data_IF_971877504529
#
_entry.id   IF_971877504529
#
_cell.length_a   1.000
_cell.length_b   1.000
_cell.length_c   1.000
_cell.angle_alpha   90.00
_cell.angle_beta   90.00
_cell.angle_gamma   90.00
#
_symmetry.space_group_name_H-M   'P 1'
#
loop_
_entity.id
_entity.type
_entity.pdbx_description
1 polymer ?
#
# COMPACT_ATOMS: atom_id res chain seq x y z
N UNK A 1 9.31 -1.82 5.42
CA UNK A 1 9.54 -1.98 3.46
C UNK A 1 8.07 -1.65 3.47
N UNK A 2 8.06 -0.54 2.27
CA UNK A 2 6.75 -0.55 1.50
C UNK A 2 6.68 -1.62 0.67
N UNK A 3 5.94 -2.56 -0.12
CA UNK A 3 5.79 -3.87 -0.66
C UNK A 3 5.21 -3.38 -1.82
N UNK A 4 3.79 -2.62 -1.76
CA UNK A 4 3.03 -2.34 -2.76
C UNK A 4 2.76 -0.76 -2.87
N UNK A 5 2.76 -0.09 -3.71
CA UNK A 5 1.89 1.32 -3.36
C UNK A 5 1.05 1.11 -5.04
N UNK A 6 -0.05 2.02 -5.05
CA UNK A 6 -0.87 1.70 -6.58
C UNK A 6 -2.15 2.40 -6.43
N UNK A 7 -2.62 3.29 -7.76
CA UNK A 7 -3.67 3.85 -7.77
C UNK A 7 -4.20 2.97 -8.75
N UNK A 8 -5.72 3.41 -8.78
CA UNK A 8 -6.46 2.54 -8.99
C UNK A 8 -7.88 3.36 -9.16
N UNK A 9 -9.08 2.78 -10.54
CA UNK A 9 -10.26 3.33 -10.85
C UNK A 9 -11.13 3.05 -9.65
N UNK A 10 -11.02 2.34 -8.96
CA UNK A 10 -11.97 2.00 -7.80
C UNK A 10 -11.52 1.26 -6.52
N UNK A 11 -12.36 1.36 -5.39
CA UNK A 11 -11.87 1.01 -4.26
C UNK A 11 -12.59 -0.02 -4.02
N UNK A 12 -12.76 -1.38 -4.83
CA UNK A 12 -13.26 -2.64 -5.06
C UNK A 12 -12.65 -3.57 -4.19
N UNK A 13 -12.86 -4.24 -3.37
CA UNK A 13 -12.17 -5.52 -2.11
C UNK A 13 -11.34 -6.51 -3.68
N UNK A 14 -11.93 -6.70 -4.56
CA UNK A 14 -11.09 -7.10 -5.29
C UNK A 14 -10.22 -6.42 -6.20
N UNK A 15 -10.19 -5.11 -6.37
CA UNK A 15 -9.32 -4.38 -6.56
C UNK A 15 -7.64 -4.09 -6.05
N UNK A 16 -8.60 -4.04 -4.51
CA UNK A 16 -7.56 -4.04 -3.79
C UNK A 16 -6.38 -5.21 -3.15
N UNK A 17 -7.54 -6.18 -3.12
CA UNK A 17 -6.85 -7.41 -3.19
C UNK A 17 -5.73 -7.60 -3.99
N UNK A 18 -5.80 -7.57 -5.41
CA UNK A 18 -4.79 -7.54 -6.31
C UNK A 18 -3.56 -7.52 -6.23
N UNK A 19 -3.42 -6.04 -5.68
CA UNK A 19 -2.20 -5.48 -4.98
C UNK A 19 -1.38 -6.32 -3.98
N UNK A 20 -2.09 -6.43 -3.39
CA UNK A 20 -1.55 -7.07 -2.11
C UNK A 20 -1.10 -8.92 -2.54
N UNK A 21 -2.16 -9.59 -2.94
CA UNK A 21 -1.79 -11.17 -3.36
C UNK A 21 -0.45 -10.68 -3.98
N UNK A 22 -0.29 -10.27 -5.40
CA UNK A 22 0.96 -9.38 -5.98
C UNK A 22 2.22 -9.60 -4.74
N UNK A 23 1.83 -9.14 -3.72
CA UNK A 23 2.79 -8.70 -2.76
C UNK A 23 3.29 -9.92 -2.10
N UNK A 24 2.27 -10.87 -1.91
CA UNK A 24 2.35 -11.66 -1.05
C UNK A 24 2.94 -12.99 -2.05
N UNK A 25 2.77 -13.20 -3.50
CA UNK A 25 3.39 -13.84 -4.18
C UNK A 25 5.04 -13.19 -4.22
N UNK A 26 5.41 -12.00 -4.58
CA UNK A 26 6.91 -11.73 -4.00
C UNK A 26 7.54 -11.90 -3.07
N UNK A 27 7.14 -11.51 -1.39
CA UNK A 27 7.71 -11.48 -0.48
C UNK A 27 7.54 -12.08 0.46
N UNK A 28 6.17 -13.10 -0.49
CA UNK A 28 5.79 -13.83 1.06
C UNK A 28 4.57 -13.88 1.86
N UNK A 29 4.37 -14.82 2.66
CA UNK A 29 2.71 -14.47 3.66
C UNK A 29 3.10 -13.73 4.57
N UNK A 30 2.16 -12.46 5.08
CA UNK A 30 3.35 -11.77 5.82
C UNK A 30 2.19 -12.83 7.72
N UNK A 31 2.98 -12.64 8.67
CA UNK A 31 1.97 -13.40 9.52
C UNK A 31 0.88 -12.53 10.14
N UNK A 32 0.84 -11.17 10.04
CA UNK A 32 -0.23 -10.59 10.33
C UNK A 32 -0.71 -9.13 9.41
N UNK A 33 -2.03 -9.10 9.09
CA UNK A 33 -2.52 -8.03 8.50
C UNK A 33 -2.89 -6.86 8.98
N UNK A 34 -2.62 -5.62 9.34
CA UNK A 34 -4.03 -4.33 9.95
C UNK A 34 -4.32 -3.64 8.76
N UNK A 35 -6.00 -3.48 9.11
CA UNK A 35 -6.48 -2.81 7.90
C UNK A 35 -7.21 -2.06 9.13
N UNK A 36 -8.08 -0.88 8.36
CA UNK A 36 -9.45 -0.46 8.79
C UNK A 36 -10.47 -0.97 8.82
N UNK A 37 -11.43 -0.27 8.75
CA UNK A 37 -12.91 -1.12 8.77
C UNK A 37 -13.34 -1.06 7.38
N UNK A 38 -12.72 -0.54 6.90
CA UNK A 38 -13.27 -0.35 4.85
C UNK A 38 -13.86 -1.71 4.55
N UNK A 39 -15.15 -2.02 3.43
CA UNK A 39 -15.84 -2.68 3.33
C UNK A 39 -14.47 -3.61 1.92
N UNK A 40 -13.56 -2.58 1.32
CA UNK A 40 -12.45 -2.61 0.64
C UNK A 40 -11.29 -3.87 0.95
N UNK A 41 -11.30 -3.80 1.89
CA UNK A 41 -9.80 -4.88 2.89
C UNK A 41 -10.84 -6.00 3.34
N UNK A 42 -12.41 -6.65 3.05
CA UNK A 42 -12.70 -7.84 3.11
C UNK A 42 -12.27 -9.25 2.53
N UNK A 43 -11.73 -8.79 1.40
CA UNK A 43 -10.65 -9.67 0.73
C UNK A 43 -9.79 -10.21 1.00
N UNK A 44 -8.90 -9.28 1.91
CA UNK A 44 -7.39 -9.31 2.15
C UNK A 44 -7.95 -10.16 3.29
N UNK A 45 -8.94 -9.80 4.40
CA UNK A 45 -9.53 -10.38 5.48
C UNK A 45 -9.46 -11.76 5.70
N UNK A 46 -10.71 -11.90 4.43
CA UNK A 46 -10.82 -13.49 4.17
C UNK A 46 -9.76 -14.51 3.31
N UNK A 47 -8.95 -13.53 3.16
CA UNK A 47 -7.40 -14.55 2.76
C UNK A 47 -6.72 -14.77 3.85
N UNK A 48 -6.33 -13.77 4.48
CA UNK A 48 -5.74 -14.27 6.10
C UNK A 48 -6.22 -15.19 6.75
N UNK A 49 -7.23 -14.88 7.08
CA UNK A 49 -8.06 -15.75 8.02
C UNK A 49 -8.32 -17.42 7.58
N UNK A 50 -8.90 -17.44 6.34
CA UNK A 50 -9.07 -18.63 5.53
C UNK A 50 -7.62 -19.51 5.04
N UNK A 51 -6.69 -18.98 5.29
CA UNK A 51 -5.36 -19.46 4.74
C UNK A 51 -4.67 -20.53 5.60
N UNK A 52 -4.15 -21.79 5.37
CA UNK A 52 -3.65 -22.81 5.72
C UNK A 52 -2.97 -22.54 6.97
N UNK A 53 -2.13 -21.83 6.73
CA UNK A 53 -0.58 -20.92 7.30
C UNK A 53 -1.17 -20.23 8.48
N UNK A 54 -2.26 -19.16 8.22
CA UNK A 54 -2.66 -18.17 8.74
C UNK A 54 -3.77 -17.84 9.69
N UNK A 55 -4.74 -19.40 9.18
CA UNK A 55 -5.88 -19.95 9.89
C UNK A 55 -6.93 -18.85 11.53
N UNK A 56 -7.39 -19.35 11.67
CA UNK A 56 -8.30 -19.53 12.69
C UNK A 56 -7.45 -19.83 14.11
N UNK A 57 -7.62 -18.53 15.08
CA UNK A 57 -6.92 -19.13 16.54
C UNK A 57 -5.41 -18.36 16.40
N UNK A 58 -5.03 -17.57 14.96
CA UNK A 58 -3.49 -17.08 15.15
C UNK A 58 -3.41 -15.57 15.21
N UNK A 59 -4.56 -14.69 15.13
CA UNK A 59 -4.63 -13.27 15.33
C UNK A 59 -4.16 -12.61 13.89
N UNK A 60 -4.21 -13.49 12.82
CA UNK A 60 -3.40 -13.11 11.80
C UNK A 60 -4.05 -11.53 11.06
N UNK A 61 -4.89 -11.41 11.27
CA UNK A 61 -5.63 -10.17 11.00
C UNK A 61 -6.52 -9.35 11.99
N UNK A 62 -5.92 -8.22 11.91
CA UNK A 62 -5.98 -7.04 13.02
C UNK A 62 -6.69 -5.61 12.25
N UNK A 63 -7.96 -5.77 12.91
CA UNK A 63 -8.85 -5.02 12.59
C UNK A 63 -8.51 -3.78 13.65
N UNK A 64 -8.23 -2.15 13.24
CA UNK A 64 -7.86 -1.06 14.36
C UNK A 64 -8.57 0.30 13.67
N UNK A 65 -8.88 0.91 14.86
CA UNK A 65 -9.19 2.32 14.34
C UNK A 65 -8.08 3.31 13.84
N UNK A 66 -8.45 4.12 12.85
CA UNK A 66 -7.44 4.71 12.12
C UNK A 66 -6.85 5.48 13.05
N UNK A 67 -6.95 5.93 14.51
CA UNK A 67 -6.45 6.66 15.39
C UNK A 67 -5.37 6.29 16.16
N UNK A 68 -4.95 4.44 15.89
CA UNK A 68 -3.19 3.53 16.16
C UNK A 68 -2.50 4.01 14.46
N UNK A 69 -2.90 4.86 13.75
CA UNK A 69 -2.46 4.78 12.38
C UNK A 69 -1.34 6.03 11.95
N UNK A 70 -0.79 6.46 12.98
CA UNK A 70 0.09 7.78 12.94
C UNK A 70 1.22 7.37 11.88
N UNK A 71 1.79 6.08 11.47
CA UNK A 71 2.92 6.37 10.82
C UNK A 71 2.58 5.81 9.05
N UNK A 72 1.05 5.15 9.04
CA UNK A 72 0.44 5.62 7.48
C UNK A 72 0.10 6.70 6.75
N UNK A 73 -0.78 7.52 8.16
CA UNK A 73 -0.74 8.85 8.35
C UNK A 73 0.43 10.16 7.67
N UNK A 74 1.22 9.55 8.30
CA UNK A 74 2.85 10.11 7.90
C UNK A 74 3.31 9.85 6.86
N UNK A 75 3.32 8.63 6.57
CA UNK A 75 3.51 7.93 4.88
C UNK A 75 2.49 8.52 3.63
N UNK A 76 1.29 9.03 5.01
CA UNK A 76 0.42 9.74 3.31
C UNK A 76 0.80 11.16 2.95
N UNK A 77 1.20 11.76 4.35
CA UNK A 77 1.77 12.83 3.61
C UNK A 77 3.23 13.05 2.92
N UNK A 78 3.86 12.13 3.11
CA UNK A 78 5.24 11.77 2.41
C UNK A 78 5.17 11.53 0.96
N UNK A 79 3.97 10.87 0.42
CA UNK A 79 2.96 10.06 -0.71
C UNK A 79 2.53 11.22 -1.37
N UNK A 80 1.84 12.23 -0.59
CA UNK A 80 1.23 13.59 -1.53
C UNK A 80 2.40 14.65 -1.27
N UNK A 81 3.28 14.66 -1.08
CA UNK A 81 4.58 15.68 -1.23
C UNK A 81 5.77 15.05 -2.01
N UNK A 82 5.94 14.19 -2.34
CA UNK A 82 6.99 13.52 -2.98
C UNK A 82 6.30 12.99 -4.45
N UNK A 83 5.16 12.78 -4.72
CA UNK A 83 4.27 11.96 -5.87
C UNK A 83 3.19 12.75 -6.08
N UNK A 84 2.11 12.48 -5.15
CA UNK A 84 0.69 12.98 -5.75
C UNK A 84 0.06 14.09 -6.08
N UNK A 85 1.03 14.97 -4.90
CA UNK A 85 0.34 16.37 -4.61
C UNK A 85 0.28 16.80 -5.88
N UNK A 86 1.43 16.82 -7.07
CA UNK A 86 1.58 17.44 -8.43
C UNK A 86 0.38 17.21 -9.21
N UNK A 87 -0.36 15.55 -9.07
CA UNK A 87 -1.65 15.22 -10.27
C UNK A 87 -3.03 15.91 -9.23
N UNK A 88 -2.72 16.00 -8.21
CA UNK A 88 -4.18 16.37 -7.17
C UNK A 88 -4.16 18.12 -7.75
N UNK A 89 -3.11 19.27 -7.39
CA UNK A 89 -2.84 20.29 -7.87
C UNK A 89 -3.62 20.54 -9.57
N UNK A 90 -2.72 19.50 -10.71
CA UNK A 90 -2.95 19.26 -11.81
C UNK A 90 -5.08 19.28 -12.29
N UNK A 91 -5.22 18.13 -11.44
CA UNK A 91 -6.44 17.89 -11.53
C UNK A 91 -7.59 19.07 -11.31
N UNK A 92 -6.95 19.31 -9.87
CA UNK A 92 -7.73 20.49 -9.48
C UNK A 92 -7.60 21.87 -10.55
N UNK A 93 -6.91 22.04 -10.89
CA UNK A 93 -6.29 23.18 -11.79
C UNK A 93 -7.29 22.94 -13.23
N UNK A 94 -7.67 21.54 -13.82
CA UNK A 94 -8.27 21.21 -14.67
C UNK A 94 -9.80 21.32 -14.35
N UNK A 95 -10.10 21.08 -13.25
CA UNK A 95 -11.61 21.06 -12.87
C UNK A 95 -11.98 22.97 -12.95
N UNK A 96 -11.13 23.80 -12.28
CA UNK A 96 -11.58 25.11 -12.07
C UNK A 96 -11.23 25.60 -14.07
N UNK A 97 -10.74 25.11 -14.54
CA UNK A 97 -10.52 25.84 -15.75
C UNK A 97 -11.90 25.44 -16.66
N UNK A 98 -12.81 24.23 -16.25
CA UNK A 98 -13.43 23.17 -16.93
C UNK A 98 -13.48 22.50 -18.03
N UNK A 99 -11.79 22.04 -18.17
CA UNK A 99 -11.40 21.27 -18.90
C UNK A 99 -11.74 19.74 -18.47
N UNK A 100 -11.94 19.49 -17.31
CA UNK A 100 -12.31 17.90 -16.48
C UNK A 100 -13.84 18.84 -15.84
N UNK A 101 -14.59 17.60 -16.57
CA UNK A 101 -16.23 17.60 -15.21
C UNK A 101 -15.81 16.28 -15.29
N UNK A 102 -15.71 16.41 -13.62
CA UNK A 102 -15.88 14.78 -12.93
C UNK A 102 -16.82 14.06 -12.66
N UNK A 103 -18.29 15.32 -13.12
CA UNK A 103 -19.40 14.48 -13.42
C UNK A 103 -19.62 13.97 -14.49
N UNK A 104 -19.11 14.07 -16.12
CA UNK A 104 -19.13 13.58 -16.91
C UNK A 104 -18.04 12.01 -16.93
N UNK A 105 -18.85 10.92 -16.92
CA UNK A 105 -17.97 9.63 -17.44
C UNK A 105 -16.83 9.66 -18.36
N UNK A 106 -17.24 10.12 -19.53
CA UNK A 106 -16.20 10.22 -20.55
C UNK A 106 -14.81 10.86 -20.57
N UNK A 107 -15.09 12.11 -19.67
CA UNK A 107 -13.98 13.08 -19.30
C UNK A 107 -13.28 12.40 -18.08
N UNK A 108 -13.81 11.60 -17.37
CA UNK A 108 -13.52 10.86 -15.89
C UNK A 108 -12.46 9.57 -16.76
N UNK A 109 -13.20 8.60 -17.55
CA UNK A 109 -12.43 7.71 -18.34
C UNK A 109 -11.29 8.13 -18.98
N UNK A 110 -11.23 9.10 -20.26
CA UNK A 110 -10.09 9.96 -20.35
C UNK A 110 -9.23 9.94 -19.21
N UNK A 111 -9.27 10.74 -18.59
CA UNK A 111 -8.80 11.33 -17.14
C UNK A 111 -7.84 9.92 -16.84
N UNK A 112 -8.65 8.98 -16.48
CA UNK A 112 -7.93 7.68 -15.98
C UNK A 112 -7.20 6.84 -16.61
N UNK A 113 -7.65 7.08 -18.25
CA UNK A 113 -6.85 6.27 -19.66
C UNK A 113 -5.59 6.97 -19.34
N UNK A 114 -5.62 8.20 -19.87
CA UNK A 114 -4.10 8.85 -19.76
C UNK A 114 -3.08 9.03 -18.40
N UNK A 115 -3.68 9.41 -17.52
CA UNK A 115 -2.92 9.85 -16.00
C UNK A 115 -2.97 8.72 -15.12
N UNK A 116 -3.72 7.21 -15.13
CA UNK A 116 -3.57 6.14 -13.86
C UNK A 116 -2.00 5.26 -14.26
N UNK A 117 -1.77 5.43 -15.87
CA UNK A 117 -0.55 4.76 -15.82
C UNK A 117 0.93 5.78 -15.41
N UNK A 118 0.61 6.70 -15.64
CA UNK A 118 1.77 7.95 -15.09
C UNK A 118 1.88 7.84 -14.00
N UNK A 119 0.81 7.98 -12.76
CA UNK A 119 0.61 8.03 -11.39
C UNK A 119 1.57 6.84 -11.22
N UNK A 120 0.85 5.17 -11.56
CA UNK A 120 1.82 4.18 -10.85
C UNK A 120 2.92 4.43 -11.18
N UNK A 121 3.66 4.89 -12.37
CA UNK A 121 5.07 4.84 -12.54
C UNK A 121 5.56 5.81 -11.59
N UNK A 122 5.10 6.70 -11.23
CA UNK A 122 5.75 7.94 -10.30
C UNK A 122 6.12 7.10 -9.05
N UNK A 123 4.12 6.48 -8.64
CA UNK A 123 4.23 5.74 -7.02
C UNK A 123 5.14 4.61 -6.98
N UNK A 124 5.78 3.61 -8.28
CA UNK A 124 6.63 3.01 -9.12
C UNK A 124 8.74 3.58 -8.15
N UNK A 125 8.63 4.53 -8.54
CA UNK A 125 9.35 5.41 -8.37
C UNK A 125 9.75 5.68 -7.12
N UNK A 126 8.76 6.28 -5.96
CA UNK A 126 8.47 6.77 -4.80
C UNK A 126 8.76 6.02 -4.21
N UNK A 127 8.29 4.57 -4.11
CA UNK A 127 8.06 3.06 -3.58
C UNK A 127 9.82 3.01 -3.42
N UNK A 128 10.71 2.49 -4.77
CA UNK A 128 11.96 2.55 -4.55
C UNK A 128 12.60 3.54 -4.10
N UNK A 129 12.47 4.84 -3.81
CA UNK A 129 13.23 6.21 -3.07
C UNK A 129 12.41 6.00 -1.93
N UNK A 130 11.75 5.42 -1.40
CA UNK A 130 11.44 5.02 0.02
C UNK A 130 12.19 4.31 0.80
N UNK A 131 11.79 2.97 0.24
CA UNK A 131 12.62 1.47 0.54
C UNK A 131 14.10 1.70 0.73
N UNK A 132 14.82 2.90 -0.22
CA UNK A 132 16.30 3.19 0.10
C UNK A 132 16.50 4.43 0.82
N UNK A 133 15.79 5.08 1.21
CA UNK A 133 15.50 5.97 2.05
C UNK A 133 15.92 6.20 3.62
N UNK A 134 17.54 6.36 4.35
CA UNK A 134 17.93 6.01 5.45
C UNK A 134 16.98 6.91 6.26
N UNK A 135 16.50 5.93 7.49
CA UNK A 135 15.73 6.07 8.95
C UNK A 135 16.65 6.35 9.86
N UNK A 136 16.81 7.73 10.01
CA UNK A 136 17.31 8.60 11.01
C UNK A 136 17.16 7.62 12.58
N UNK A 137 16.27 7.08 13.04
CA UNK A 137 16.31 6.77 14.17
C UNK A 137 16.46 4.73 13.99
N UNK A 138 16.41 4.50 12.73
CA UNK A 138 16.97 3.47 12.38
C UNK A 138 18.60 2.56 12.20
N UNK A 139 19.29 4.14 13.05
CA UNK A 139 21.10 4.01 12.77
C UNK A 139 21.19 3.75 11.62
N UNK A 140 20.39 4.80 10.25
CA UNK A 140 20.57 5.22 9.05
C UNK A 140 20.42 4.22 8.35
N UNK A 141 19.63 3.06 8.63
CA UNK A 141 19.50 1.71 8.01
C UNK A 141 18.07 1.76 7.19
N UNK A 142 18.12 1.67 5.85
CA UNK A 142 16.92 1.89 4.95
C UNK A 142 15.70 0.84 5.50
N UNK A 143 14.75 0.81 4.69
CA UNK A 143 13.47 0.03 5.19
C UNK A 143 13.53 -1.18 4.36
N UNK A 144 14.55 -1.13 3.21
CA UNK A 144 14.82 -2.45 2.60
C UNK A 144 15.84 -2.91 3.45
N UNK A 145 17.12 -2.24 3.73
CA UNK A 145 18.05 -2.98 4.30
C UNK A 145 17.51 -3.49 6.00
N UNK A 146 16.64 -2.98 6.75
CA UNK A 146 16.12 -3.29 7.85
C UNK A 146 15.11 -4.77 7.58
N UNK A 147 14.68 -5.09 6.53
CA UNK A 147 14.13 -5.93 5.81
C UNK A 147 14.67 -7.42 5.34
N UNK A 148 15.98 -6.98 4.76
CA UNK A 148 17.19 -8.07 4.47
C UNK A 148 17.18 -8.83 6.54
N UNK A 149 17.72 -7.28 6.85
CA UNK A 149 18.43 -7.80 7.89
C UNK A 149 17.65 -8.78 8.92
N UNK A 150 16.47 -8.34 8.78
CA UNK A 150 15.54 -9.04 9.65
C UNK A 150 15.19 -10.94 9.15
N UNK A 151 15.19 -10.92 7.66
CA UNK A 151 15.01 -12.26 7.30
C UNK A 151 16.28 -12.74 7.71
N UNK A 152 17.59 -12.31 7.44
CA UNK A 152 18.55 -12.99 7.96
C UNK A 152 18.74 -13.76 9.07
N UNK A 153 18.27 -12.84 10.17
CA UNK A 153 18.29 -12.90 11.16
C UNK A 153 17.27 -14.05 12.32
N UNK A 154 16.37 -14.00 11.34
CA UNK A 154 14.83 -14.81 11.76
C UNK A 154 14.74 -15.96 10.78
N UNK A 155 14.91 -16.01 9.74
CA UNK A 155 14.47 -16.57 8.60
C UNK A 155 15.47 -17.61 9.01
N UNK A 156 16.56 -17.12 9.28
CA UNK A 156 17.45 -19.15 9.53
C UNK A 156 16.86 -19.83 10.97
N UNK A 157 16.59 -18.89 11.28
CA UNK A 157 15.99 -19.89 12.66
C UNK A 157 14.56 -20.87 12.92
N UNK A 158 13.58 -20.49 12.09
CA UNK A 158 12.64 -21.06 11.39
C UNK A 158 12.02 -20.74 9.87
N UNK A 159 12.18 -21.81 9.13
CA UNK A 159 11.23 -21.57 7.94
C UNK A 159 9.78 -20.87 7.79
N UNK A 160 9.06 -21.03 9.41
CA UNK A 160 7.41 -20.44 9.63
C UNK A 160 7.92 -19.25 9.90
N UNK A 161 9.05 -19.07 10.36
CA UNK A 161 8.73 -17.18 10.91
C UNK A 161 9.77 -16.89 9.89
N UNK A 162 10.27 -16.99 9.42
CA UNK A 162 10.77 -16.13 8.13
C UNK A 162 9.43 -15.61 7.28
N UNK A 163 8.27 -16.18 7.55
CA UNK A 163 7.24 -15.41 7.10
C UNK A 163 6.89 -14.68 7.75
N UNK A 164 6.71 -14.03 9.29
CA UNK A 164 6.43 -12.78 9.97
C UNK A 164 6.77 -11.67 9.99
N UNK A 165 7.59 -10.76 8.94
CA UNK A 165 7.57 -9.83 8.60
C UNK A 165 6.45 -9.59 8.25
N UNK A 166 5.99 -8.09 9.49
CA UNK A 166 4.88 -7.47 9.18
C UNK A 166 5.42 -6.73 7.77
N UNK A 167 4.15 -6.79 7.03
CA UNK A 167 4.21 -5.98 5.10
C UNK A 167 3.24 -5.32 5.70
N UNK A 168 3.51 -4.27 5.63
CA UNK A 168 2.27 -2.80 5.67
C UNK A 168 1.95 -2.73 4.53
N UNK A 169 0.72 -3.03 4.47
CA UNK A 169 -0.27 -2.91 2.86
C UNK A 169 -0.72 -1.38 2.89
N UNK A 170 -0.63 -0.71 2.46
CA UNK A 170 -1.38 0.45 2.22
C UNK A 170 -1.77 0.56 1.23
N UNK A 171 -3.24 0.55 0.68
CA UNK A 171 -4.48 0.54 -0.53
C UNK A 171 -5.07 2.44 0.30
N UNK A 172 -4.43 3.09 -0.84
CA UNK A 172 -5.54 4.29 -0.40
C UNK A 172 -6.42 4.41 -1.67
N UNK A 173 -7.44 5.09 -1.31
CA UNK A 173 -8.38 5.90 -2.59
C UNK A 173 -7.85 7.39 -2.50
N UNK A 174 -7.65 7.92 -3.82
CA UNK A 174 -7.42 8.71 -3.82
C UNK A 174 -7.71 9.96 -5.12
N UNK A 175 -9.31 9.34 -5.07
CA UNK A 175 -10.11 9.99 -5.40
C UNK A 175 -11.45 9.61 -4.96
#
# INVERSE_FOLDING_TARGET
>A
MLVFIQCNTNNRAETVFTPFYNGVSSYGLPSRVRTDKGGENVTIVQYMLNHPLRGPGRASHITGRSVHNQRIERFWRDTFSGCTGLFYHFFNHMEISGILDPTNEARLFSLHYVFLPIINRNMAVFQQGHNRAPIRTERNLSPEQLWIQGFCTYGALDPMLSQEFSAMVIVSDMF
#
